data_IF_726056651112
#
_entry.id   IF_726056651112
#
_cell.length_a   1.000
_cell.length_b   1.000
_cell.length_c   1.000
_cell.angle_alpha   90.00
_cell.angle_beta   90.00
_cell.angle_gamma   90.00
#
_symmetry.space_group_name_H-M   'P 1'
#
loop_
_entity.id
_entity.type
_entity.pdbx_description
1 polymer ?
#
# COMPACT_ATOMS: atom_id res chain seq x y z
N UNK A 1 -27.50 8.77 -35.44
CA UNK A 1 -27.14 8.96 -34.78
C UNK A 1 -28.06 8.02 -33.71
N UNK A 2 -27.14 7.09 -32.77
CA UNK A 2 -27.79 6.24 -32.03
C UNK A 2 -27.18 6.12 -30.87
N UNK A 3 -28.05 6.96 -29.78
CA UNK A 3 -27.87 7.24 -27.91
C UNK A 3 -27.51 6.17 -27.50
N UNK A 4 -26.04 6.08 -26.99
CA UNK A 4 -25.51 5.22 -26.35
C UNK A 4 -26.38 5.03 -25.11
N UNK A 5 -26.90 4.47 -24.67
CA UNK A 5 -27.35 3.97 -23.50
C UNK A 5 -26.43 4.06 -22.27
N UNK A 6 -26.47 4.88 -21.33
CA UNK A 6 -25.32 4.73 -20.28
C UNK A 6 -26.25 3.71 -19.40
N UNK A 7 -25.88 2.66 -18.97
CA UNK A 7 -26.07 1.52 -18.34
C UNK A 7 -25.76 2.20 -16.98
N UNK A 8 -26.89 2.10 -16.10
CA UNK A 8 -27.32 2.77 -14.88
C UNK A 8 -26.72 0.81 -14.37
N UNK A 9 -25.62 0.88 -13.67
CA UNK A 9 -24.58 -0.17 -13.29
C UNK A 9 -25.12 -0.63 -11.00
N UNK A 10 -25.89 -1.32 -11.27
CA UNK A 10 -25.85 -1.22 -9.49
C UNK A 10 -24.58 -1.47 -8.81
N UNK A 11 -24.63 -0.45 -7.70
CA UNK A 11 -23.26 -0.19 -6.65
C UNK A 11 -23.06 -1.37 -5.81
N UNK A 12 -24.18 -2.74 -6.07
CA UNK A 12 -23.92 -3.84 -4.88
C UNK A 12 -22.71 -4.66 -5.87
N UNK A 13 -22.50 -4.28 -7.07
CA UNK A 13 -21.70 -5.53 -7.63
C UNK A 13 -19.97 -4.58 -7.16
N UNK A 14 -19.85 -3.94 -6.46
CA UNK A 14 -18.56 -3.44 -6.07
C UNK A 14 -17.96 -3.56 -4.54
N UNK A 15 -18.66 -4.08 -4.17
CA UNK A 15 -18.33 -4.24 -2.58
C UNK A 15 -17.59 -5.86 -2.34
N UNK A 16 -16.45 -5.19 -1.52
CA UNK A 16 -15.69 -6.87 -1.70
C UNK A 16 -16.16 -7.92 -0.50
N UNK A 17 -15.80 -9.62 -1.31
CA UNK A 17 -16.10 -10.05 -0.72
C UNK A 17 -15.48 -10.70 0.38
N UNK A 18 -15.34 -10.99 1.68
CA UNK A 18 -14.53 -11.34 2.70
C UNK A 18 -14.08 -12.90 1.76
N UNK A 19 -14.95 -13.60 1.13
CA UNK A 19 -14.08 -15.06 0.65
C UNK A 19 -12.95 -15.06 0.04
N UNK A 20 -12.86 -14.00 -0.65
CA UNK A 20 -11.58 -13.54 -1.51
C UNK A 20 -10.25 -13.61 -0.97
N UNK A 21 -10.73 -13.10 0.31
CA UNK A 21 -9.00 -12.89 1.05
C UNK A 21 -8.92 -14.25 1.10
N UNK A 22 -9.50 -15.45 1.21
CA UNK A 22 -8.93 -17.23 1.66
C UNK A 22 -8.87 -17.46 0.46
N UNK A 23 -9.35 -17.24 -0.95
CA UNK A 23 -9.70 -17.78 -1.57
C UNK A 23 -8.91 -17.56 -2.72
N UNK A 24 -8.30 -15.91 -3.01
CA UNK A 24 -7.18 -15.39 -3.73
C UNK A 24 -6.55 -14.66 -3.14
N UNK A 25 -6.19 -14.44 -1.93
CA UNK A 25 -5.31 -13.36 -1.19
C UNK A 25 -5.32 -12.22 -1.14
N UNK A 26 -6.49 -11.90 -1.22
CA UNK A 26 -6.90 -10.06 -1.72
C UNK A 26 -7.45 -9.37 -0.34
N UNK A 27 -7.58 -8.56 -0.07
CA UNK A 27 -8.15 -7.66 1.11
C UNK A 27 -8.03 -6.15 0.58
N UNK A 28 -9.25 -5.87 1.32
CA UNK A 28 -9.82 -3.89 0.44
C UNK A 28 -8.95 -3.38 2.03
N UNK A 29 -8.08 -2.33 0.70
CA UNK A 29 -7.62 -0.73 1.33
C UNK A 29 -8.14 -0.13 0.87
N UNK A 30 -9.10 1.10 1.57
CA UNK A 30 -9.67 2.16 1.36
C UNK A 30 -9.94 2.39 0.06
N UNK A 31 -11.08 1.20 -0.47
CA UNK A 31 -12.04 1.46 -1.25
C UNK A 31 -11.66 0.57 -2.69
N UNK A 32 -10.49 -0.09 -2.50
CA UNK A 32 -9.50 -0.63 -3.52
C UNK A 32 -8.95 -2.28 -3.02
N UNK A 33 -9.17 -3.10 -4.36
CA UNK A 33 -8.72 -4.76 -3.68
C UNK A 33 -6.87 -4.92 -3.73
N UNK A 34 -6.54 -5.45 -2.78
CA UNK A 34 -5.13 -5.43 -2.81
C UNK A 34 -4.46 -6.80 -2.59
N UNK A 35 -3.89 -7.23 -3.76
CA UNK A 35 -3.05 -8.63 -3.77
C UNK A 35 -2.14 -8.46 -2.77
N UNK A 36 -2.41 -9.60 -1.29
CA UNK A 36 -1.54 -9.97 -0.16
C UNK A 36 -0.06 -10.50 -0.69
N UNK A 37 -0.10 -11.11 -2.04
CA UNK A 37 1.33 -11.78 -2.42
C UNK A 37 1.81 -10.68 -3.16
N UNK A 38 1.46 -9.98 -4.41
CA UNK A 38 2.70 -9.12 -5.21
C UNK A 38 2.09 -7.60 -4.49
N UNK A 39 1.31 -7.22 -3.94
CA UNK A 39 1.30 -6.07 -3.52
C UNK A 39 -0.02 -5.02 -4.82
N UNK A 40 0.11 -5.63 -5.67
CA UNK A 40 -0.76 -5.05 -6.65
C UNK A 40 -2.26 -4.50 -6.17
N UNK A 41 -2.72 -3.43 -7.33
CA UNK A 41 -4.07 -3.18 -6.77
C UNK A 41 -4.78 -3.09 -7.66
N UNK A 42 -6.00 -3.71 -7.68
CA UNK A 42 -7.13 -4.01 -8.72
C UNK A 42 -8.07 -2.69 -8.46
N UNK A 43 -8.28 -1.76 -9.57
CA UNK A 43 -8.86 -0.31 -9.65
C UNK A 43 -10.29 -0.99 -9.49
N UNK A 44 -11.18 -1.88 -9.80
CA UNK A 44 -12.14 -2.49 -10.22
C UNK A 44 -12.99 -3.42 -8.92
N UNK A 45 -13.30 -3.35 -7.83
CA UNK A 45 -14.03 -4.75 -7.05
C UNK A 45 -14.81 -5.35 -7.91
N UNK A 46 -14.22 -6.20 -8.48
CA UNK A 46 -15.02 -7.29 -8.94
C UNK A 46 -14.66 -8.83 -8.79
N UNK A 47 -15.24 -9.61 -8.32
CA UNK A 47 -14.74 -11.03 -8.38
C UNK A 47 -13.92 -11.83 -9.75
N UNK A 48 -14.15 -10.88 -10.75
CA UNK A 48 -13.44 -11.61 -12.09
C UNK A 48 -12.55 -10.96 -12.59
N UNK A 49 -12.24 -9.69 -12.02
CA UNK A 49 -10.93 -9.08 -11.70
C UNK A 49 -10.07 -9.82 -10.88
N UNK A 50 -10.11 -9.99 -9.65
CA UNK A 50 -9.61 -10.35 -8.47
C UNK A 50 -9.34 -11.93 -8.37
N UNK A 51 -10.14 -12.50 -9.18
CA UNK A 51 -9.62 -14.34 -9.92
C UNK A 51 -8.86 -14.06 -10.96
N UNK A 52 -9.55 -13.22 -11.84
CA UNK A 52 -8.03 -13.56 -13.03
C UNK A 52 -6.81 -12.90 -12.49
N UNK A 53 -6.44 -11.73 -11.25
CA UNK A 53 -5.15 -11.90 -11.52
C UNK A 53 -4.69 -13.35 -10.44
N UNK A 54 -5.50 -13.80 -9.64
CA UNK A 54 -5.03 -14.77 -9.11
C UNK A 54 -4.60 -16.17 -10.00
N UNK A 55 -5.57 -16.29 -10.86
CA UNK A 55 -5.42 -17.48 -11.48
C UNK A 55 -4.10 -17.42 -12.77
N UNK A 56 -3.74 -16.09 -13.31
CA UNK A 56 -2.86 -15.83 -13.74
C UNK A 56 -1.61 -15.39 -13.39
N UNK A 57 -1.42 -15.09 -12.16
CA UNK A 57 -0.31 -14.32 -11.30
C UNK A 57 0.55 -15.32 -10.29
N UNK A 58 -0.49 -15.78 -9.82
CA UNK A 58 -0.39 -17.25 -8.05
C UNK A 58 -0.99 -18.10 -8.35
N UNK A 59 -1.49 -19.20 -9.68
CA UNK A 59 -2.22 -20.52 -9.62
C UNK A 59 -1.26 -21.18 -9.36
N UNK A 60 -0.23 -21.04 -9.94
CA UNK A 60 1.03 -22.21 -10.05
C UNK A 60 1.58 -22.53 -8.68
N UNK A 61 1.83 -21.00 -8.34
CA UNK A 61 2.58 -20.87 -6.60
C UNK A 61 1.42 -21.50 -5.49
N UNK A 62 0.07 -21.84 -5.49
CA UNK A 62 -0.89 -21.52 -4.57
C UNK A 62 -1.84 -22.95 -4.63
N UNK A 63 -2.17 -23.65 -5.87
CA UNK A 63 -2.89 -24.87 -6.08
C UNK A 63 -3.03 -26.02 -5.80
N UNK A 64 -1.81 -26.00 -4.50
CA UNK A 64 -2.39 -27.45 -4.31
C UNK A 64 -2.20 -27.13 -2.82
N UNK A 65 -2.08 -25.92 -2.56
CA UNK A 65 -1.89 -25.36 -0.67
C UNK A 65 -3.17 -26.10 -0.06
N UNK A 66 -3.25 -27.05 0.61
CA UNK A 66 -4.06 -27.06 1.60
C UNK A 66 -4.85 -25.59 2.18
N UNK A 67 -6.53 -25.74 2.16
CA UNK A 67 -7.06 -24.52 2.79
C UNK A 67 -6.12 -24.10 4.29
N UNK A 68 -5.92 -25.13 5.38
CA UNK A 68 -5.53 -24.57 6.63
C UNK A 68 -4.19 -24.06 6.41
N UNK A 69 -3.23 -24.27 5.24
CA UNK A 69 -2.22 -23.55 5.24
C UNK A 69 -2.57 -22.08 3.84
N UNK A 70 -3.36 -21.99 3.37
CA UNK A 70 -3.82 -20.74 2.90
C UNK A 70 -4.24 -19.61 3.97
N UNK A 71 -4.93 -20.47 4.74
CA UNK A 71 -5.50 -19.72 6.06
C UNK A 71 -4.36 -18.84 7.20
N UNK A 72 -3.43 -19.74 7.38
CA UNK A 72 -2.38 -19.58 7.55
C UNK A 72 -1.52 -18.07 7.20
N UNK A 73 -0.93 -18.70 5.66
CA UNK A 73 -0.48 -17.79 5.28
C UNK A 73 -1.23 -16.42 4.62
N UNK A 74 -2.55 -16.56 4.74
CA UNK A 74 -3.16 -15.60 4.37
C UNK A 74 -2.98 -14.28 5.83
N UNK A 75 -3.05 -15.04 7.41
CA UNK A 75 -2.99 -14.30 8.39
C UNK A 75 -1.50 -13.63 8.58
N UNK A 76 -0.09 -14.15 8.01
CA UNK A 76 1.22 -13.46 8.20
C UNK A 76 0.89 -12.93 6.90
N UNK A 77 0.83 -12.79 6.20
CA UNK A 77 0.72 -11.54 4.96
C UNK A 77 0.02 -10.44 5.49
N UNK A 78 -1.13 -10.71 6.04
CA UNK A 78 -1.86 -9.60 7.09
C UNK A 78 -1.58 -8.96 7.82
N UNK A 79 -1.13 -9.86 8.30
CA UNK A 79 0.36 -9.30 10.32
C UNK A 79 1.41 -8.26 9.09
N UNK A 80 2.31 -9.21 7.96
CA UNK A 80 3.21 -8.76 7.77
C UNK A 80 3.34 -7.50 6.80
N UNK A 81 1.93 -7.08 6.19
CA UNK A 81 1.64 -5.63 5.80
C UNK A 81 1.26 -4.71 6.50
N UNK A 82 0.59 -5.08 8.06
CA UNK A 82 0.04 -4.16 9.13
C UNK A 82 1.75 -3.50 9.60
N UNK A 83 2.86 -4.31 10.18
CA UNK A 83 4.04 -4.36 10.48
C UNK A 83 4.79 -3.51 9.69
N UNK A 84 5.17 -3.41 8.71
CA UNK A 84 5.93 -2.95 7.58
C UNK A 84 4.99 -1.45 7.49
N UNK A 85 3.89 -1.64 7.32
CA UNK A 85 2.76 0.18 7.13
C UNK A 85 3.80 0.86 8.86
N UNK A 86 3.21 -0.11 10.02
CA UNK A 86 3.67 0.85 11.01
C UNK A 86 4.95 1.26 11.32
N UNK A 87 5.51 0.38 10.51
CA UNK A 87 7.07 0.83 10.57
C UNK A 87 7.54 1.97 9.65
N UNK A 88 6.88 1.84 8.29
CA UNK A 88 6.75 3.55 7.97
C UNK A 88 6.31 4.40 8.38
N UNK A 89 5.04 4.24 9.52
CA UNK A 89 4.45 5.54 9.63
C UNK A 89 5.24 5.97 11.22
N UNK A 90 5.97 5.20 11.94
CA UNK A 90 6.67 5.25 13.13
C UNK A 90 7.95 6.30 12.75
N UNK A 91 8.56 6.15 11.51
CA UNK A 91 9.43 6.74 11.02
C UNK A 91 9.02 7.47 10.55
N UNK A 92 8.31 8.02 9.53
CA UNK A 92 7.09 9.60 9.14
C UNK A 92 7.38 10.53 10.28
N UNK A 93 6.62 9.75 11.76
CA UNK A 93 6.41 10.46 12.85
C UNK A 93 7.89 10.92 13.74
N UNK A 94 8.94 10.32 13.10
CA UNK A 94 9.84 10.40 13.62
C UNK A 94 10.73 11.58 13.08
N UNK A 95 11.00 11.45 11.83
CA UNK A 95 10.67 12.39 11.04
C UNK A 95 10.60 13.64 11.37
N UNK A 96 9.16 13.59 11.11
CA UNK A 96 8.72 14.68 11.67
C UNK A 96 8.49 15.58 12.77
N UNK A 97 9.36 15.31 13.62
CA UNK A 97 9.60 15.27 15.26
C UNK A 97 11.14 16.06 15.17
N UNK A 98 12.38 15.53 14.15
CA UNK A 98 13.20 15.78 13.97
C UNK A 98 13.54 17.10 13.27
N UNK A 99 12.38 17.08 11.83
CA UNK A 99 12.51 18.66 11.44
C UNK A 99 11.36 19.63 12.69
N UNK A 100 10.98 18.87 12.95
CA UNK A 100 10.26 20.24 14.41
C UNK A 100 11.14 20.69 15.06
N UNK A 101 11.74 19.47 15.72
CA UNK A 101 13.06 20.12 16.66
C UNK A 101 14.11 20.95 15.56
N UNK A 102 14.66 20.69 14.91
CA UNK A 102 15.24 21.99 13.56
C UNK A 102 14.96 23.18 13.77
N UNK A 103 13.36 22.80 13.30
CA UNK A 103 12.46 24.23 13.41
C UNK A 103 13.27 25.39 15.02
N UNK A 104 12.65 24.60 15.59
CA UNK A 104 12.56 25.05 16.84
C UNK A 104 14.19 25.74 17.70
N UNK A 105 15.24 24.99 17.30
CA UNK A 105 16.43 25.46 17.65
C UNK A 105 17.12 26.12 16.81
N UNK A 106 16.98 26.38 15.63
CA UNK A 106 17.43 27.06 14.78
C UNK A 106 17.36 28.27 14.85
N UNK A 107 15.85 28.28 14.63
CA UNK A 107 15.27 29.87 14.92
C UNK A 107 15.41 30.81 13.30
N UNK A 108 15.69 29.70 12.18
CA UNK A 108 15.98 30.35 11.01
C UNK A 108 14.44 30.60 10.25
N UNK A 109 14.31 31.46 9.58
CA UNK A 109 13.34 32.10 8.22
C UNK A 109 13.31 30.93 7.31
N UNK A 110 11.93 31.11 6.90
CA UNK A 110 11.76 29.83 5.46
C UNK A 110 12.06 30.29 4.35
N UNK A 111 12.59 31.61 4.41
CA UNK A 111 13.39 31.81 3.18
C UNK A 111 15.18 31.35 3.26
N UNK A 112 15.29 30.99 4.40
CA UNK A 112 16.76 30.74 4.08
C UNK A 112 16.73 29.07 3.64
N UNK A 113 17.10 28.96 2.37
CA UNK A 113 17.11 27.66 1.38
C UNK A 113 17.95 26.81 1.96
N UNK A 114 18.76 26.84 2.51
CA UNK A 114 20.13 26.00 3.50
C UNK A 114 19.36 24.80 4.36
N UNK A 115 18.55 25.43 4.99
CA UNK A 115 17.69 25.60 6.08
C UNK A 115 16.69 24.63 5.79
N UNK A 116 15.98 24.93 5.00
CA UNK A 116 15.03 24.26 4.22
C UNK A 116 15.33 22.68 3.42
N UNK A 117 16.56 23.02 2.72
CA UNK A 117 17.16 21.62 2.36
C UNK A 117 17.80 20.86 3.49
N UNK A 118 18.56 21.58 4.85
CA UNK A 118 18.62 20.52 6.03
C UNK A 118 17.48 20.02 6.59
N UNK A 119 16.37 20.69 6.36
CA UNK A 119 15.37 19.98 7.15
C UNK A 119 14.79 18.46 5.88
N UNK A 120 14.54 19.01 4.68
CA UNK A 120 14.29 17.73 3.62
C UNK A 120 15.42 16.42 4.12
N UNK A 121 16.45 16.84 4.03
CA UNK A 121 17.57 16.05 4.33
C UNK A 121 17.25 14.68 5.26
N UNK A 122 17.04 15.56 6.45
CA UNK A 122 16.55 15.27 7.76
C UNK A 122 15.74 14.42 7.48
N UNK A 123 14.65 14.28 6.60
CA UNK A 123 13.14 13.85 6.81
C UNK A 123 13.74 12.37 6.00
N UNK A 124 14.13 12.66 4.72
CA UNK A 124 14.69 11.97 3.92
C UNK A 124 15.68 10.26 4.44
N UNK A 125 16.63 11.08 5.75
CA UNK A 125 17.39 9.93 5.95
C UNK A 125 16.66 9.20 7.12
N UNK A 126 15.69 9.71 7.59
CA UNK A 126 14.67 9.12 8.42
C UNK A 126 13.97 8.23 7.65
N UNK A 127 13.54 8.52 6.85
CA UNK A 127 12.40 7.52 6.09
C UNK A 127 12.60 6.69 5.26
N UNK A 128 13.91 7.01 4.71
CA UNK A 128 14.49 6.02 3.64
C UNK A 128 15.94 5.66 3.65
N UNK A 129 15.93 4.76 4.75
CA UNK A 129 17.50 4.64 5.25
C UNK A 129 18.66 4.17 4.31
N UNK A 130 18.01 3.54 3.30
CA UNK A 130 18.66 2.97 1.67
C UNK A 130 18.67 4.03 0.67
N UNK A 131 20.03 4.62 0.33
CA UNK A 131 20.15 5.58 -0.89
C UNK A 131 20.46 7.16 -0.92
N UNK A 132 21.29 7.54 -0.17
CA UNK A 132 21.73 9.23 -0.94
C UNK A 132 23.04 9.07 -1.28
N UNK A 133 23.25 8.05 -2.09
CA UNK A 133 24.40 8.17 -3.26
C UNK A 133 23.23 8.83 -4.58
N UNK A 134 22.91 10.05 -4.83
CA UNK A 134 22.69 10.65 -5.39
C UNK A 134 23.67 11.10 -6.22
N UNK A 135 24.71 10.01 -7.00
CA UNK A 135 26.04 10.99 -8.39
C UNK A 135 24.78 11.53 -9.06
N UNK A 136 24.93 13.20 -8.67
CA UNK A 136 24.58 14.02 -10.32
C UNK A 136 25.70 13.74 -11.19
#
# INVERSE_FOLDING_TARGET
MSDRKKRKYNDDCRIFNEKWSINYFFIEINGKAVCLVCRETVSVIKEFNIKQHYETTHREQFCNLKEALKKDMYTQNVLNLFKKQNFVNTKVVQASYKVANLIASETKPFSDGDFIKKCILTAVDEIIPDKLELHI
#
